data_IF_285196162534
#
_entry.id   IF_285196162534
#
_cell.length_a   1.000
_cell.length_b   1.000
_cell.length_c   1.000
_cell.angle_alpha   90.00
_cell.angle_beta   90.00
_cell.angle_gamma   90.00
#
_symmetry.space_group_name_H-M   'P 1'
#
loop_
_entity.id
_entity.type
_entity.pdbx_description
1 polymer ?
#
# COMPACT_ATOMS: atom_id res chain seq x y z
N UNK A 1 2.75 -0.10 8.59
CA UNK A 1 1.44 1.07 8.08
C UNK A 1 0.55 0.74 9.29
N UNK A 2 -0.10 2.06 10.20
CA UNK A 2 -1.11 1.84 10.80
C UNK A 2 -2.73 1.47 10.37
N UNK A 3 -2.78 1.79 9.30
CA UNK A 3 -4.25 1.72 7.85
C UNK A 3 -3.80 0.41 7.76
N UNK A 4 -2.53 -0.47 7.24
CA UNK A 4 -2.76 -1.95 6.87
C UNK A 4 -2.70 -2.97 7.59
N UNK A 5 -4.40 -3.77 7.22
CA UNK A 5 -4.89 -4.90 7.99
C UNK A 5 -3.70 -6.30 7.78
N UNK A 6 -2.46 -6.25 6.59
CA UNK A 6 -1.71 -7.33 6.77
C UNK A 6 -0.89 -7.92 7.80
N UNK A 7 -0.89 -9.17 7.51
CA UNK A 7 0.13 -9.91 8.59
C UNK A 7 1.11 -9.06 8.87
N UNK A 8 2.13 -8.88 7.65
CA UNK A 8 3.37 -8.66 8.16
C UNK A 8 2.99 -7.25 9.28
N UNK A 9 2.21 -5.96 8.73
CA UNK A 9 2.38 -4.93 9.47
C UNK A 9 1.58 -5.37 11.48
N UNK A 10 0.31 -6.38 11.09
CA UNK A 10 -0.26 -6.74 12.24
C UNK A 10 1.02 -7.54 13.35
N UNK A 11 2.14 -8.20 13.13
CA UNK A 11 2.82 -8.65 13.85
C UNK A 11 4.05 -8.38 13.85
N UNK A 12 4.98 -7.60 12.89
CA UNK A 12 6.17 -7.13 12.96
C UNK A 12 5.74 -5.51 12.91
N UNK A 13 7.15 -5.06 13.62
CA UNK A 13 7.81 -3.27 14.09
C UNK A 13 8.73 -3.01 12.50
N UNK A 14 7.88 -1.80 11.99
CA UNK A 14 9.34 -1.44 11.45
C UNK A 14 10.88 -1.33 11.21
N UNK A 15 11.05 -1.16 12.54
CA UNK A 15 12.69 -1.67 12.87
C UNK A 15 12.76 -3.11 12.80
N UNK A 16 12.07 -4.14 12.95
CA UNK A 16 12.33 -5.34 13.16
C UNK A 16 12.58 -5.93 11.64
N UNK A 17 11.64 -4.75 10.65
CA UNK A 17 11.56 -5.14 9.16
C UNK A 17 13.08 -4.83 8.73
N UNK A 18 13.45 -3.30 8.88
CA UNK A 18 14.84 -2.84 8.98
C UNK A 18 15.71 -3.89 9.00
N UNK A 19 16.07 -4.38 10.51
CA UNK A 19 16.90 -5.37 10.93
C UNK A 19 17.08 -6.56 9.83
N UNK A 20 15.75 -7.39 9.71
CA UNK A 20 16.05 -8.04 8.56
C UNK A 20 16.45 -8.11 7.44
N UNK A 21 16.16 -6.94 6.90
CA UNK A 21 17.06 -6.41 5.72
C UNK A 21 18.48 -5.89 5.51
N UNK A 22 18.97 -5.06 6.85
CA UNK A 22 20.09 -5.23 7.01
C UNK A 22 21.31 -6.73 7.37
N UNK A 23 20.40 -7.71 7.87
CA UNK A 23 21.08 -8.67 7.96
C UNK A 23 20.69 -9.98 6.82
N UNK A 24 20.38 -9.11 5.57
CA UNK A 24 20.05 -10.18 4.38
C UNK A 24 19.21 -11.31 4.39
N UNK A 25 17.92 -11.07 5.64
CA UNK A 25 17.50 -12.32 5.98
C UNK A 25 16.15 -12.43 4.95
N UNK A 26 16.15 -14.00 3.96
CA UNK A 26 15.36 -14.22 3.58
C UNK A 26 13.60 -13.47 3.71
N UNK A 27 13.22 -13.82 5.26
CA UNK A 27 12.21 -13.68 5.68
C UNK A 27 11.80 -11.92 5.38
N UNK A 28 13.12 -11.18 5.53
CA UNK A 28 12.48 -9.63 5.06
C UNK A 28 12.19 -9.54 3.74
N UNK A 29 12.20 -10.17 2.98
CA UNK A 29 11.56 -10.47 1.36
C UNK A 29 10.32 -11.02 1.46
N UNK A 30 10.33 -11.71 2.09
CA UNK A 30 8.80 -12.51 2.08
C UNK A 30 7.81 -11.64 3.36
N UNK A 31 8.05 -10.91 3.88
CA UNK A 31 6.96 -9.82 4.58
C UNK A 31 6.71 -8.84 3.93
N UNK A 32 7.74 -8.26 3.17
CA UNK A 32 7.69 -7.16 2.67
C UNK A 32 6.50 -7.85 1.27
N UNK A 33 7.09 -8.89 0.63
CA UNK A 33 6.12 -9.55 -0.22
C UNK A 33 4.69 -9.71 0.34
N UNK A 34 4.26 -9.97 1.13
CA UNK A 34 2.94 -10.13 1.78
C UNK A 34 2.50 -8.74 2.26
N UNK A 35 3.09 -7.75 2.55
CA UNK A 35 2.47 -6.10 2.84
C UNK A 35 2.35 -5.93 1.15
N UNK A 36 3.09 -5.82 0.13
CA UNK A 36 3.39 -5.33 -1.29
C UNK A 36 1.51 -5.73 -1.60
N UNK A 37 1.54 -7.35 -1.94
CA UNK A 37 0.11 -7.70 -2.24
C UNK A 37 -0.86 -7.46 -1.92
N UNK A 38 -1.12 -7.58 -0.45
CA UNK A 38 -2.01 -6.62 0.09
C UNK A 38 -2.79 -5.62 -0.23
N UNK A 39 -1.35 -4.60 -0.37
CA UNK A 39 -1.60 -3.11 -0.61
C UNK A 39 -2.23 -3.25 -1.94
N UNK A 40 -1.52 -4.07 -2.95
CA UNK A 40 -2.01 -3.80 -4.13
C UNK A 40 -3.62 -4.23 -4.28
N UNK A 41 -3.53 -5.91 -3.97
CA UNK A 41 -5.16 -5.92 -4.17
C UNK A 41 -6.15 -4.98 -3.10
N UNK A 42 -6.20 -4.39 -2.17
CA UNK A 42 -6.71 -3.35 -1.34
C UNK A 42 -6.97 -2.43 -2.62
N UNK A 43 -5.74 -1.70 -2.85
CA UNK A 43 -5.55 -1.04 -4.13
C UNK A 43 -7.05 -0.78 -5.50
N UNK A 44 -6.54 -2.00 -5.96
CA UNK A 44 -7.41 -2.63 -7.24
C UNK A 44 -8.79 -3.11 -6.60
N UNK A 45 -9.21 -3.39 -5.25
CA UNK A 45 -10.74 -3.64 -4.85
C UNK A 45 -11.26 -2.23 -4.73
N UNK A 46 -10.90 -1.17 -4.23
CA UNK A 46 -10.99 0.20 -3.84
C UNK A 46 -11.27 1.07 -5.32
N UNK A 47 -10.37 0.57 -6.02
CA UNK A 47 -10.46 1.03 -7.24
C UNK A 47 -11.74 0.77 -8.72
N UNK A 48 -11.65 -0.87 -8.27
CA UNK A 48 -13.05 -1.67 -9.00
C UNK A 48 -14.58 -1.02 -8.18
N UNK A 49 -14.67 -0.76 -7.06
CA UNK A 49 -15.77 -0.15 -6.20
C UNK A 49 -15.91 1.33 -6.81
N UNK A 50 -14.53 2.49 -6.89
CA UNK A 50 -14.97 3.67 -7.59
C UNK A 50 -15.55 3.72 -8.68
N UNK A 51 -14.91 2.65 -9.74
CA UNK A 51 -15.80 2.78 -11.04
C UNK A 51 -16.94 2.32 -11.09
N UNK A 52 -17.28 0.94 -10.34
CA UNK A 52 -18.75 0.58 -10.00
C UNK A 52 -19.92 1.69 -9.66
N UNK A 53 -19.52 2.76 -8.68
CA UNK A 53 -20.17 3.26 -8.48
C UNK A 53 -20.16 5.06 -9.22
N UNK A 54 -19.46 5.17 -9.77
CA UNK A 54 -18.91 6.22 -10.88
C UNK A 54 -18.60 7.27 -9.79
N UNK A 55 -17.83 7.10 -9.36
CA UNK A 55 -16.75 7.87 -8.11
C UNK A 55 -15.19 7.59 -8.19
N UNK A 56 -14.66 7.39 -9.59
CA UNK A 56 -13.43 7.16 -9.87
C UNK A 56 -12.60 8.48 -9.87
N UNK A 57 -13.42 9.46 -10.17
CA UNK A 57 -12.34 10.61 -10.48
C UNK A 57 -12.55 11.30 -8.80
N UNK A 58 -13.15 11.19 -8.10
CA UNK A 58 -12.98 11.57 -6.80
C UNK A 58 -12.18 10.62 -6.40
N UNK A 59 -12.20 9.55 -6.20
CA UNK A 59 -11.48 8.39 -5.67
C UNK A 59 -9.42 8.17 -6.02
N UNK A 60 -9.63 8.83 -7.18
CA UNK A 60 -8.29 9.50 -7.90
C UNK A 60 -7.42 10.78 -7.59
N UNK A 61 -8.31 11.64 -7.21
CA UNK A 61 -8.39 12.58 -6.74
C UNK A 61 -7.72 12.56 -5.22
N UNK A 62 -8.30 12.00 -4.50
CA UNK A 62 -8.23 11.54 -3.09
C UNK A 62 -6.80 10.64 -2.82
N UNK A 63 -6.70 9.65 -3.70
CA UNK A 63 -5.90 8.83 -4.02
C UNK A 63 -3.99 9.62 -4.00
N UNK A 64 -4.43 10.58 -5.26
CA UNK A 64 -2.99 11.60 -5.65
C UNK A 64 -2.62 12.76 -4.03
N UNK A 65 -3.76 13.13 -3.65
CA UNK A 65 -3.72 13.95 -2.53
C UNK A 65 -2.93 13.70 -0.92
N UNK A 66 -3.34 12.25 -1.05
CA UNK A 66 -2.54 11.41 -0.48
C UNK A 66 -1.69 11.27 -0.10
N UNK A 67 -0.79 11.29 -1.78
CA UNK A 67 0.37 10.39 -1.59
C UNK A 67 1.26 12.06 -1.91
N UNK A 68 1.35 12.79 -2.33
CA UNK A 68 1.93 13.69 -3.18
C UNK A 68 0.80 15.07 -3.31
N UNK A 69 1.80 15.51 -3.38
CA UNK A 69 1.85 17.59 -3.53
C UNK A 69 2.50 16.64 -5.11
N UNK A 70 1.26 16.78 -6.27
CA UNK A 70 2.18 16.58 -7.43
C UNK A 70 1.44 17.79 -8.60
N UNK A 71 2.05 17.63 -9.27
CA UNK A 71 1.29 18.50 -9.99
C UNK A 71 -0.01 17.89 -11.36
N UNK A 72 -0.83 18.77 -11.73
CA UNK A 72 -1.89 18.74 -12.53
C UNK A 72 -2.11 18.41 -13.31
N UNK A 73 -1.11 16.86 -13.90
CA UNK A 73 -1.00 16.73 -15.26
C UNK A 73 -1.27 15.54 -15.19
N UNK A 74 -2.23 14.36 -15.05
CA UNK A 74 -2.49 13.07 -15.28
C UNK A 74 -3.27 13.55 -16.79
N UNK A 75 -3.21 12.35 -17.74
CA UNK A 75 -3.54 12.61 -18.95
C UNK A 75 -5.15 12.51 -18.72
#
# INVERSE_FOLDING_TARGET
>A
DEQCGCYTCRHYSRSYLRHLDRCHEILGARLNTIHNLFYYQTLMRQLREAIATDQLAEFARDFYARRTQYPADVP
#
